data_IF_521390894510
#
_entry.id   IF_521390894510
#
_cell.length_a   1.000
_cell.length_b   1.000
_cell.length_c   1.000
_cell.angle_alpha   90.00
_cell.angle_beta   90.00
_cell.angle_gamma   90.00
#
_symmetry.space_group_name_H-M   'P 1'
#
loop_
_entity.id
_entity.type
_entity.pdbx_description
1 polymer ?
#
# COMPACT_ATOMS: atom_id res chain seq x y z
N UNK A 1 -23.90 7.72 0.59
CA UNK A 1 -22.95 7.06 1.99
C UNK A 1 -22.62 5.82 2.14
N UNK A 2 -24.28 5.05 1.78
CA UNK A 2 -23.92 3.32 1.93
C UNK A 2 -23.76 3.09 0.54
N UNK A 3 -23.80 3.43 -0.47
CA UNK A 3 -23.61 3.13 -2.20
C UNK A 3 -22.10 3.34 -2.03
N UNK A 4 -21.36 4.32 -1.57
CA UNK A 4 -19.71 4.57 -1.15
C UNK A 4 -19.26 3.07 -0.75
N UNK A 5 -19.95 2.74 0.38
CA UNK A 5 -19.06 1.64 1.43
C UNK A 5 -19.14 0.16 0.47
N UNK A 6 -20.63 -0.12 -0.08
CA UNK A 6 -20.44 -0.95 -0.96
C UNK A 6 -19.71 -1.09 -1.85
N UNK A 7 -19.46 0.03 -2.56
CA UNK A 7 -18.39 0.26 -3.82
C UNK A 7 -17.28 -0.53 -3.37
N UNK A 8 -16.70 -0.06 -2.05
CA UNK A 8 -15.68 0.35 -1.60
C UNK A 8 -15.43 -1.46 -1.06
N UNK A 9 -16.43 -2.43 -0.52
CA UNK A 9 -16.70 -3.51 0.32
C UNK A 9 -16.29 -4.55 -1.71
N UNK A 10 -16.56 -3.97 -2.40
CA UNK A 10 -16.98 -5.20 -3.70
C UNK A 10 -15.94 -4.92 -4.34
N UNK A 11 -15.17 -3.61 -4.84
CA UNK A 11 -13.58 -3.22 -4.91
C UNK A 11 -12.89 -3.80 -3.94
N UNK A 12 -12.96 -4.11 -2.79
CA UNK A 12 -11.72 -4.62 -1.60
C UNK A 12 -11.68 -6.45 -2.08
N UNK A 13 -12.73 -6.87 -2.06
CA UNK A 13 -13.25 -8.15 -2.33
C UNK A 13 -12.75 -8.71 -3.96
N UNK A 14 -13.20 -8.08 -5.00
CA UNK A 14 -12.40 -8.25 -6.31
C UNK A 14 -10.71 -7.99 -6.62
N UNK A 15 -10.19 -7.15 -5.47
CA UNK A 15 -8.98 -7.35 -5.59
C UNK A 15 -8.16 -8.16 -4.87
N UNK A 16 -8.72 -8.66 -3.83
CA UNK A 16 -8.16 -9.94 -2.81
C UNK A 16 -8.26 -10.81 -4.10
N UNK A 17 -9.19 -11.29 -4.61
CA UNK A 17 -9.11 -12.80 -5.78
C UNK A 17 -8.04 -12.08 -6.52
N UNK A 18 -7.32 -11.18 -7.11
CA UNK A 18 -6.37 -10.73 -7.87
C UNK A 18 -5.10 -10.93 -7.27
N UNK A 19 -5.06 -11.00 -5.95
CA UNK A 19 -4.18 -10.52 -4.93
C UNK A 19 -2.27 -11.19 -5.66
N UNK A 20 -2.59 -12.47 -6.02
CA UNK A 20 -1.24 -13.09 -6.68
C UNK A 20 -0.82 -12.23 -8.03
N UNK A 21 -1.44 -11.45 -8.40
CA UNK A 21 -1.09 -10.58 -9.34
C UNK A 21 -0.71 -9.38 -9.34
N UNK A 22 -0.68 -8.84 -7.83
CA UNK A 22 -0.43 -7.41 -6.97
C UNK A 22 1.28 -7.52 -6.56
N UNK A 23 1.66 -6.31 -6.82
CA UNK A 23 3.00 -6.59 -6.04
C UNK A 23 3.32 -6.02 -4.13
N UNK A 24 4.40 -5.88 -4.11
CA UNK A 24 4.11 -5.85 -2.40
C UNK A 24 4.85 -4.60 -2.84
N UNK A 25 4.90 -3.07 -1.85
CA UNK A 25 5.31 -2.13 -1.65
C UNK A 25 6.64 -1.87 -1.94
N UNK A 26 7.27 -0.98 -2.55
CA UNK A 26 9.13 -0.70 -2.75
C UNK A 26 9.51 0.17 -1.09
N UNK A 27 8.03 0.90 -0.99
CA UNK A 27 8.59 2.31 -0.05
C UNK A 27 7.42 2.46 1.06
N UNK A 28 7.36 2.27 2.60
CA UNK A 28 6.47 2.87 3.40
C UNK A 28 6.90 3.49 4.09
N UNK A 29 6.43 4.62 3.97
CA UNK A 29 5.57 5.88 5.01
C UNK A 29 5.74 5.53 6.85
N UNK A 30 6.74 5.08 7.57
CA UNK A 30 5.93 4.71 8.77
C UNK A 30 5.68 5.70 10.20
N UNK A 31 5.39 7.08 9.86
CA UNK A 31 5.66 8.33 10.61
C UNK A 31 6.07 9.19 10.78
N UNK A 32 5.79 10.16 11.02
CA UNK A 32 4.78 10.15 13.02
C UNK A 32 3.41 10.68 12.11
N UNK A 33 2.55 10.10 13.42
CA UNK A 33 1.46 10.50 13.79
C UNK A 33 1.46 12.68 13.02
N UNK A 34 0.33 13.27 12.41
CA UNK A 34 1.12 14.54 12.29
C UNK A 34 2.14 15.11 12.02
N UNK A 35 2.89 14.39 11.66
CA UNK A 35 4.15 14.82 10.49
C UNK A 35 4.21 14.99 9.05
N UNK A 36 2.79 15.55 8.81
CA UNK A 36 2.13 15.70 7.43
C UNK A 36 2.98 14.99 6.06
N UNK A 37 3.09 13.11 6.91
CA UNK A 37 2.93 12.15 6.36
C UNK A 37 2.28 12.28 5.01
N UNK A 38 0.73 12.26 5.34
CA UNK A 38 -0.06 11.89 3.91
C UNK A 38 0.12 13.23 3.14
N UNK A 39 0.46 14.44 3.60
CA UNK A 39 0.89 15.03 2.18
C UNK A 39 2.44 15.20 1.45
N UNK A 40 2.94 13.92 2.04
CA UNK A 40 4.33 14.30 1.74
C UNK A 40 3.86 12.78 0.63
N UNK A 41 3.13 11.87 1.12
CA UNK A 41 2.95 10.76 0.40
C UNK A 41 1.85 11.15 -0.70
N UNK A 42 1.05 11.92 -0.63
CA UNK A 42 0.00 12.30 -1.81
C UNK A 42 0.96 13.23 -2.93
N UNK A 43 2.27 14.03 -2.12
CA UNK A 43 3.08 14.91 -3.18
C UNK A 43 3.77 13.48 -4.35
N UNK A 44 4.14 12.55 -3.27
CA UNK A 44 5.40 12.01 -3.86
C UNK A 44 4.33 11.03 -4.82
N UNK A 45 2.74 10.39 -5.00
CA UNK A 45 2.21 9.76 -5.43
C UNK A 45 1.89 10.70 -7.13
N UNK A 46 1.92 12.25 -6.97
CA UNK A 46 1.87 12.58 -7.64
C UNK A 46 3.15 12.74 -9.27
N UNK A 47 4.23 12.10 -8.82
CA UNK A 47 5.46 12.14 -9.63
C UNK A 47 4.53 10.78 -10.84
N UNK A 48 4.62 10.54 -12.22
CA UNK A 48 4.39 9.96 -12.84
C UNK A 48 4.74 8.40 -12.96
N UNK A 49 5.67 7.93 -12.13
CA UNK A 49 6.30 6.52 -11.51
C UNK A 49 6.21 5.83 -10.56
N UNK A 50 5.17 7.14 -10.01
CA UNK A 50 5.01 6.42 -8.41
C UNK A 50 3.44 6.11 -8.45
N UNK A 51 2.86 5.11 -8.21
CA UNK A 51 1.33 4.29 -7.97
C UNK A 51 1.22 4.17 -6.75
N UNK A 52 -0.08 5.41 -6.29
CA UNK A 52 -0.94 4.58 -4.77
C UNK A 52 -1.03 3.61 -4.43
N UNK A 53 -1.38 3.04 -3.42
CA UNK A 53 -2.24 1.87 -3.00
C UNK A 53 -3.58 2.35 -3.39
N UNK A 54 -4.14 1.39 -2.74
CA UNK A 54 -5.85 1.58 -3.00
C UNK A 54 -6.51 2.62 -2.34
N UNK A 55 -5.70 2.40 -0.72
CA UNK A 55 -6.55 3.21 0.20
C UNK A 55 -5.59 3.63 1.09
N UNK A 56 -5.62 4.76 1.80
CA UNK A 56 -4.58 5.30 2.71
C UNK A 56 -4.77 4.60 4.17
N UNK A 57 -3.61 4.49 5.01
CA UNK A 57 -3.36 4.25 6.00
C UNK A 57 -3.71 2.81 6.38
N UNK A 58 -3.06 1.68 5.67
CA UNK A 58 -3.54 0.63 5.07
C UNK A 58 -3.58 -0.51 6.62
N UNK A 59 -2.38 -0.20 7.56
CA UNK A 59 -2.57 -0.35 8.62
C UNK A 59 -2.29 -2.14 8.54
N UNK A 60 -1.34 -2.59 7.82
CA UNK A 60 -1.25 -4.15 8.00
C UNK A 60 -0.35 -4.54 8.94
N UNK A 61 0.88 -4.14 9.21
CA UNK A 61 1.52 -4.32 10.01
C UNK A 61 1.12 -3.97 11.25
N UNK A 62 0.37 -3.64 11.62
CA UNK A 62 -0.26 -3.42 13.12
C UNK A 62 -1.91 -4.16 13.31
N UNK A 63 -2.63 -3.41 12.60
CA UNK A 63 -3.65 -3.96 13.25
C UNK A 63 -4.34 -4.89 12.38
N UNK A 64 -4.13 -5.02 11.07
CA UNK A 64 -4.39 -6.05 9.98
C UNK A 64 -3.33 -7.38 9.52
N UNK A 65 -2.47 -7.02 10.12
CA UNK A 65 -1.52 -8.41 10.33
C UNK A 65 -1.98 -9.90 10.21
N UNK A 66 -3.34 -10.41 10.91
CA UNK A 66 -3.58 -11.17 10.90
C UNK A 66 -4.51 -11.66 9.87
N UNK A 67 -4.44 -10.76 9.11
CA UNK A 67 -5.76 -10.78 7.64
C UNK A 67 -5.10 -11.35 6.27
N UNK A 68 -3.16 -11.89 6.34
CA UNK A 68 -2.60 -12.12 5.47
C UNK A 68 -1.93 -11.10 4.48
N UNK A 69 -0.26 -11.71 4.11
CA UNK A 69 -0.34 -11.31 3.15
C UNK A 69 -1.01 -11.13 1.67
N UNK A 70 -1.88 -12.26 1.23
CA UNK A 70 -2.42 -11.52 -0.08
C UNK A 70 -3.51 -10.52 0.56
N UNK A 71 -4.46 -10.60 1.59
CA UNK A 71 -4.77 -9.36 2.21
C UNK A 71 -4.06 -8.10 1.60
N UNK A 72 -3.23 -8.18 2.25
CA UNK A 72 -2.00 -6.69 1.84
C UNK A 72 -1.58 -6.35 0.45
N UNK A 73 -1.39 -7.44 -0.15
CA UNK A 73 -0.95 -7.31 -1.75
C UNK A 73 -2.42 -6.77 -2.38
N UNK A 74 -3.80 -7.27 -1.98
CA UNK A 74 -4.89 -6.81 -2.62
C UNK A 74 -4.70 -4.90 -2.76
N UNK A 75 -3.60 -4.18 -1.25
CA UNK A 75 -3.82 -2.67 -1.70
C UNK A 75 -3.05 -2.97 -2.27
N UNK A 76 -2.40 -2.71 -3.13
CA UNK A 76 -1.76 -2.55 -4.08
C UNK A 76 -1.78 -2.73 -5.76
N UNK A 77 -1.14 -2.21 -7.05
CA UNK A 77 -1.13 -2.10 -8.46
C UNK A 77 -0.71 -3.64 -8.56
N UNK A 78 -1.14 -3.95 -9.80
CA UNK A 78 -0.81 -5.03 -10.36
C UNK A 78 0.29 -4.94 -11.15
N UNK A 79 0.99 -6.18 -11.24
CA UNK A 79 2.31 -6.03 -11.93
C UNK A 79 2.00 -5.43 -13.62
N UNK A 80 0.91 -5.97 -14.01
CA UNK A 80 0.73 -5.22 -15.40
C UNK A 80 0.59 -3.80 -15.55
N UNK A 81 -0.04 -2.98 -14.38
CA UNK A 81 0.28 -1.77 -14.23
C UNK A 81 1.78 -1.10 -13.91
N UNK A 82 2.03 -2.07 -13.06
CA UNK A 82 3.47 -1.28 -12.91
C UNK A 82 4.89 -1.21 -13.90
N UNK A 83 4.46 -2.76 -14.87
CA UNK A 83 4.93 -2.85 -16.17
C UNK A 83 4.88 -1.24 -17.27
N UNK A 84 3.09 -1.48 -17.28
CA UNK A 84 3.41 0.20 -18.19
C UNK A 84 3.54 0.96 -18.00
N UNK A 85 3.90 1.47 -16.73
CA UNK A 85 4.47 2.77 -16.09
C UNK A 85 5.80 2.41 -16.29
N UNK A 86 6.60 1.74 -15.87
CA UNK A 86 7.94 1.29 -16.09
C UNK A 86 8.36 2.02 -17.74
N UNK A 87 7.36 0.84 -18.74
CA UNK A 87 7.87 1.29 -19.96
C UNK A 87 7.68 3.22 -20.56
N UNK A 88 6.54 3.30 -20.03
CA UNK A 88 6.61 4.85 -20.43
C UNK A 88 7.77 5.78 -19.56
N UNK A 89 7.88 5.14 -18.40
CA UNK A 89 9.21 6.43 -17.76
C UNK A 89 10.25 5.76 -17.02
N UNK A 90 10.27 4.74 -17.57
CA UNK A 90 11.73 4.14 -17.49
C UNK A 90 12.13 3.29 -15.52
N UNK A 91 11.11 3.30 -14.76
CA UNK A 91 10.90 3.16 -13.50
C UNK A 91 9.33 3.16 -12.77
N UNK A 92 8.90 2.17 -12.30
CA UNK A 92 7.74 2.26 -11.08
C UNK A 92 7.66 2.08 -9.87
N UNK A 93 7.60 2.74 -9.12
CA UNK A 93 7.19 2.09 -7.38
C UNK A 93 6.33 2.35 -7.39
N UNK A 94 5.77 1.79 -5.95
CA UNK A 94 4.53 1.42 -5.17
C UNK A 94 4.99 1.50 -3.82
N UNK A 95 3.96 2.24 -2.73
CA UNK A 95 4.16 2.29 -1.64
C UNK A 95 2.82 2.63 -0.55
N UNK A 96 3.31 2.82 0.74
CA UNK A 96 1.82 3.06 1.91
C UNK A 96 2.49 3.68 2.38
N UNK A 97 1.44 4.83 3.24
CA UNK A 97 1.89 5.57 4.42
C UNK A 97 1.01 5.03 5.60
N UNK A 98 1.58 4.83 6.29
CA UNK A 98 0.48 4.52 7.91
C UNK A 98 1.41 4.95 9.33
N UNK A 99 1.47 6.54 9.46
CA UNK A 99 1.92 6.48 10.54
C UNK A 99 2.12 6.67 12.01
N UNK A 100 0.87 5.30 12.14
CA UNK A 100 0.68 4.70 13.52
C UNK A 100 2.06 3.89 13.57
N UNK A 101 2.65 3.30 12.39
CA UNK A 101 3.70 1.77 12.54
C UNK A 101 4.69 2.58 13.39
N UNK A 102 5.30 3.95 13.43
CA UNK A 102 6.39 4.63 14.30
C UNK A 102 6.69 4.03 15.62
N UNK A 103 4.88 3.68 16.13
CA UNK A 103 4.98 3.72 17.79
C UNK A 103 4.77 2.12 17.97
N UNK A 104 5.15 1.19 17.07
CA UNK A 104 4.92 -0.05 17.19
C UNK A 104 6.14 -0.96 17.39
N UNK A 105 6.88 -1.42 18.41
CA UNK A 105 8.58 -1.97 18.39
C UNK A 105 7.98 -3.54 17.42
N UNK A 106 6.73 -4.07 17.65
CA UNK A 106 6.84 -5.66 16.39
C UNK A 106 6.39 -5.11 14.95
N UNK A 107 6.36 -3.90 14.50
CA UNK A 107 6.06 -3.43 13.12
C UNK A 107 7.36 -3.69 12.30
N UNK A 108 8.30 -3.20 12.99
CA UNK A 108 9.60 -2.94 12.31
C UNK A 108 10.24 -4.97 11.96
N UNK A 109 9.39 -5.54 12.60
CA UNK A 109 10.06 -7.17 12.47
C UNK A 109 9.41 -7.69 11.39
N UNK A 110 7.70 -7.24 11.67
CA UNK A 110 7.12 -7.95 10.39
C UNK A 110 7.66 -7.30 9.37
N UNK A 111 7.27 -6.45 9.02
CA UNK A 111 7.77 -5.67 7.84
C UNK A 111 9.34 -6.32 7.38
N UNK A 112 10.27 -6.61 8.07
CA UNK A 112 11.55 -7.21 7.67
C UNK A 112 11.35 -8.77 7.33
N UNK A 113 10.34 -9.11 7.57
CA UNK A 113 9.86 -10.61 7.47
C UNK A 113 9.20 -10.63 5.80
N UNK A 114 8.08 -9.80 5.06
CA UNK A 114 7.49 -9.78 4.49
C UNK A 114 8.50 -8.62 3.53
N UNK A 115 9.21 -7.78 3.44
CA UNK A 115 9.51 -7.30 2.44
C UNK A 115 11.51 -6.83 2.79
N UNK A 116 12.07 -8.13 2.74
CA UNK A 116 13.70 -7.92 3.19
C UNK A 116 13.78 -6.79 2.38
N UNK A 117 14.69 -6.37 2.98
CA UNK A 117 15.79 -5.41 1.84
C UNK A 117 16.68 -5.61 0.68
#
# INVERSE_FOLDING_TARGET
MLAKIFRGLVKRNFSYITANSRVLPNFIIIGTVRSATTSLYYNMCRHPSILPASTDEIGFFDSNYHLGIEWYKSMFPKKTEMNKIKEKTKFSITGEDTPFYFWKSDVIDRIHEIIPA
#
